data_IF_973400123595
#
_entry.id   IF_973400123595
#
_cell.length_a   1.000
_cell.length_b   1.000
_cell.length_c   1.000
_cell.angle_alpha   90.00
_cell.angle_beta   90.00
_cell.angle_gamma   90.00
#
_symmetry.space_group_name_H-M   'P 1'
#
loop_
_entity.id
_entity.type
_entity.pdbx_description
1 polymer ?
#
# COMPACT_ATOMS: atom_id res chain seq x y z
N UNK A 1 -17.71 29.51 -32.62
CA UNK A 1 -16.62 29.97 -30.94
C UNK A 1 -17.43 28.85 -30.39
N UNK A 2 -16.30 27.14 -29.83
CA UNK A 2 -16.09 26.40 -29.06
C UNK A 2 -16.00 27.32 -27.42
N UNK A 3 -17.09 27.32 -26.32
CA UNK A 3 -16.56 27.46 -25.07
C UNK A 3 -15.30 26.57 -24.42
N UNK A 4 -14.68 27.29 -23.60
CA UNK A 4 -13.44 25.89 -23.22
C UNK A 4 -14.21 25.09 -22.34
N UNK A 5 -13.88 23.77 -22.65
CA UNK A 5 -14.09 22.80 -21.74
C UNK A 5 -13.28 23.08 -20.84
N UNK A 6 -13.61 23.58 -19.30
CA UNK A 6 -12.82 23.57 -18.01
C UNK A 6 -13.60 22.09 -17.89
N UNK A 7 -12.46 21.01 -17.82
CA UNK A 7 -12.23 19.63 -16.78
C UNK A 7 -12.89 20.08 -15.63
N UNK A 8 -14.25 19.73 -15.61
CA UNK A 8 -14.87 19.77 -14.01
C UNK A 8 -14.43 18.76 -12.68
N UNK A 9 -13.10 19.22 -12.33
CA UNK A 9 -12.54 18.72 -11.61
C UNK A 9 -13.73 18.03 -10.63
N UNK A 10 -13.45 17.13 -9.87
CA UNK A 10 -14.64 17.04 -8.46
C UNK A 10 -14.04 17.23 -7.45
N UNK A 11 -13.68 18.12 -6.44
CA UNK A 11 -12.59 18.39 -5.52
C UNK A 11 -13.18 17.47 -4.24
N UNK A 12 -12.48 16.70 -3.89
CA UNK A 12 -13.19 15.66 -2.72
C UNK A 12 -13.76 16.88 -1.49
N UNK A 13 -14.95 16.80 -1.05
CA UNK A 13 -14.93 16.89 0.34
C UNK A 13 -13.89 16.40 1.45
N UNK A 14 -14.03 17.41 2.44
CA UNK A 14 -13.18 17.07 3.41
C UNK A 14 -13.12 15.52 3.92
N UNK A 15 -14.60 15.29 4.17
CA UNK A 15 -15.07 13.84 4.46
C UNK A 15 -14.65 12.68 3.27
N UNK A 16 -14.60 12.89 2.25
CA UNK A 16 -14.26 11.90 1.73
C UNK A 16 -12.71 11.71 1.64
N UNK A 17 -11.72 12.80 2.03
CA UNK A 17 -10.35 12.63 1.79
C UNK A 17 -10.07 12.08 3.13
N UNK A 18 -10.16 12.13 4.01
CA UNK A 18 -10.28 11.62 5.29
C UNK A 18 -10.54 9.78 5.11
N UNK A 19 -11.82 9.70 4.50
CA UNK A 19 -12.15 8.58 4.26
C UNK A 19 -11.35 7.21 3.78
N UNK A 20 -10.77 7.99 2.53
CA UNK A 20 -9.38 8.02 1.11
C UNK A 20 -8.46 7.26 2.30
N UNK A 21 -7.61 8.72 3.28
CA UNK A 21 -6.80 8.49 3.70
C UNK A 21 -7.04 7.12 4.99
N UNK A 22 -7.53 6.66 5.69
CA UNK A 22 -7.83 5.89 6.52
C UNK A 22 -7.98 4.52 5.98
N UNK A 23 -8.64 4.70 4.52
CA UNK A 23 -8.27 2.76 3.83
C UNK A 23 -7.02 2.96 2.90
N UNK A 24 -5.99 4.01 3.03
CA UNK A 24 -4.50 3.87 2.79
C UNK A 24 -3.65 3.91 3.46
N UNK A 25 -4.01 4.03 4.84
CA UNK A 25 -3.31 3.63 6.38
C UNK A 25 -3.60 2.19 6.42
N UNK A 26 -4.97 1.51 6.23
CA UNK A 26 -5.10 0.27 6.65
C UNK A 26 -3.95 -0.62 5.54
N UNK A 27 -4.18 -0.59 4.34
CA UNK A 27 -3.53 -0.92 3.53
C UNK A 27 -1.72 -0.67 3.52
N UNK A 28 -1.76 0.30 4.28
CA UNK A 28 -0.13 0.43 4.10
C UNK A 28 0.58 -0.66 5.27
N UNK A 29 -0.27 -0.64 6.76
CA UNK A 29 -0.34 -1.21 7.84
C UNK A 29 -0.34 -2.56 7.45
N UNK A 30 -1.56 -3.20 6.97
CA UNK A 30 -1.33 -4.77 6.27
C UNK A 30 0.00 -5.08 5.43
N UNK A 31 0.19 -4.20 4.67
CA UNK A 31 1.69 -4.66 3.84
C UNK A 31 2.98 -4.57 4.92
N UNK A 32 3.19 -3.63 5.73
CA UNK A 32 3.94 -3.51 6.30
C UNK A 32 4.28 -4.79 7.29
N UNK A 33 2.80 -4.99 8.20
CA UNK A 33 2.79 -5.71 9.07
C UNK A 33 2.78 -7.57 8.49
N UNK A 34 2.92 -7.54 7.11
CA UNK A 34 3.43 -9.02 6.17
C UNK A 34 4.71 -9.03 6.15
N UNK A 35 5.53 -7.71 5.54
CA UNK A 35 6.75 -7.74 5.02
C UNK A 35 7.81 -8.09 6.46
N UNK A 36 6.89 -7.00 7.63
CA UNK A 36 7.65 -7.28 8.74
C UNK A 36 7.42 -9.17 9.18
N UNK A 37 6.71 -9.67 9.24
CA UNK A 37 6.32 -11.12 9.51
C UNK A 37 7.15 -11.87 8.58
N UNK A 38 7.46 -11.73 7.07
CA UNK A 38 8.19 -12.52 6.02
C UNK A 38 9.79 -12.60 6.69
N UNK A 39 10.45 -10.87 7.39
CA UNK A 39 11.56 -11.08 7.19
C UNK A 39 11.91 -11.58 8.78
N UNK A 40 11.13 -11.68 9.97
CA UNK A 40 11.10 -12.16 11.19
C UNK A 40 11.78 -13.98 10.53
N UNK A 41 10.65 -14.46 9.98
CA UNK A 41 10.71 -15.93 9.20
C UNK A 41 12.02 -16.20 9.04
N UNK A 42 12.31 -15.36 7.68
CA UNK A 42 13.79 -15.46 7.20
C UNK A 42 14.99 -15.11 7.89
N UNK A 43 14.68 -14.37 9.41
CA UNK A 43 15.61 -14.45 10.03
C UNK A 43 16.25 -15.45 10.92
N UNK A 44 14.86 -16.00 11.30
CA UNK A 44 14.58 -16.94 12.50
C UNK A 44 15.42 -18.01 11.40
N UNK A 45 14.55 -17.88 10.36
CA UNK A 45 14.82 -19.62 9.84
C UNK A 45 16.09 -19.87 8.08
N UNK A 46 16.41 -18.67 7.97
CA UNK A 46 17.62 -18.34 7.53
C UNK A 46 17.13 -18.19 5.59
N UNK A 47 18.09 -18.37 4.80
CA UNK A 47 17.37 -18.06 3.44
C UNK A 47 17.42 -19.81 2.96
N UNK A 48 16.50 -20.23 3.19
CA UNK A 48 16.08 -22.07 2.87
C UNK A 48 16.70 -22.37 1.49
N UNK A 49 17.27 -21.45 0.58
CA UNK A 49 18.10 -21.75 -0.64
C UNK A 49 19.56 -22.14 -0.48
N UNK A 50 20.35 -21.83 0.88
CA UNK A 50 21.32 -21.71 0.95
C UNK A 50 21.49 -23.48 1.75
N UNK A 51 20.59 -24.35 1.76
CA UNK A 51 19.88 -25.46 2.71
C UNK A 51 19.71 -26.36 1.35
N UNK A 52 20.43 -26.46 0.17
CA UNK A 52 20.78 -27.11 -0.83
C UNK A 52 21.85 -28.62 -0.76
N UNK A 53 21.52 -29.66 -0.51
CA UNK A 53 22.70 -30.86 -0.35
C UNK A 53 22.55 -31.24 -2.00
N UNK A 54 23.97 -30.89 -1.99
CA UNK A 54 24.54 -31.26 -3.79
C UNK A 54 23.94 -32.55 -4.03
#
# INVERSE_FOLDING_TARGET
MSAPHDPDWVELTEEQRKRRRARSIAIALSLGALVVLFYLVTLVKGPGVLNRPL
#
